data_IF_281388447047
#
_entry.id   IF_281388447047
#
_cell.length_a   1.000
_cell.length_b   1.000
_cell.length_c   1.000
_cell.angle_alpha   90.00
_cell.angle_beta   90.00
_cell.angle_gamma   90.00
#
_symmetry.space_group_name_H-M   'P 1'
#
loop_
_entity.id
_entity.type
_entity.pdbx_description
1 polymer ?
#
# COMPACT_ATOMS: atom_id res chain seq x y z
N UNK A 1 1.21 -44.70 18.62
CA UNK A 1 1.37 -43.42 17.41
C UNK A 1 1.73 -42.52 17.83
N UNK A 2 2.77 -42.12 17.42
CA UNK A 2 3.36 -41.17 17.38
C UNK A 2 3.90 -39.83 16.26
N UNK A 3 3.38 -39.05 16.67
CA UNK A 3 3.54 -37.96 15.55
C UNK A 3 5.11 -37.68 15.07
N UNK A 4 5.41 -37.02 13.96
CA UNK A 4 6.25 -36.83 14.00
C UNK A 4 6.37 -35.17 13.74
N UNK A 5 7.46 -35.03 14.76
CA UNK A 5 7.78 -33.47 14.81
C UNK A 5 8.48 -33.05 13.24
N UNK A 6 8.17 -31.99 12.73
CA UNK A 6 9.10 -31.23 11.82
C UNK A 6 8.45 -30.62 10.59
N UNK A 7 6.79 -30.35 10.81
CA UNK A 7 6.88 -29.03 9.78
C UNK A 7 8.06 -28.03 9.96
N UNK A 8 9.03 -28.36 9.37
CA UNK A 8 9.70 -26.59 9.15
C UNK A 8 8.50 -26.05 8.41
N UNK A 9 7.75 -24.72 9.20
CA UNK A 9 7.39 -24.04 7.94
C UNK A 9 8.34 -23.44 7.25
N UNK A 10 8.16 -23.70 5.64
CA UNK A 10 8.60 -23.09 4.63
C UNK A 10 8.87 -21.42 5.24
N UNK A 11 10.15 -20.74 6.06
CA UNK A 11 10.03 -19.44 6.07
C UNK A 11 10.04 -18.69 4.55
N UNK A 12 8.81 -18.37 4.47
CA UNK A 12 8.59 -17.60 3.72
C UNK A 12 9.51 -16.37 4.40
N UNK A 13 10.60 -16.13 3.25
CA UNK A 13 10.93 -14.95 3.92
C UNK A 13 10.26 -13.76 4.32
N UNK A 14 9.16 -14.04 4.92
CA UNK A 14 8.50 -12.60 5.22
C UNK A 14 9.53 -11.71 6.13
N UNK A 15 10.06 -10.59 5.41
CA UNK A 15 10.50 -9.72 6.07
C UNK A 15 11.62 -9.77 7.05
N UNK A 16 12.94 -10.77 6.34
CA UNK A 16 14.23 -10.70 7.01
C UNK A 16 14.31 -9.11 6.45
N UNK A 17 15.59 -8.96 7.06
CA UNK A 17 16.06 -7.47 6.82
C UNK A 17 16.38 -7.49 5.63
N UNK A 18 16.68 -6.41 4.61
CA UNK A 18 16.95 -5.63 3.32
C UNK A 18 16.00 -5.96 1.86
N UNK A 19 15.31 -4.59 2.24
CA UNK A 19 16.04 -3.28 1.85
C UNK A 19 15.37 -2.45 2.40
N UNK A 20 15.71 -1.45 3.04
CA UNK A 20 15.24 0.05 3.58
C UNK A 20 14.77 0.66 2.26
N UNK A 21 15.86 0.22 1.78
CA UNK A 21 16.07 1.23 -0.59
C UNK A 21 14.84 1.06 -0.66
N UNK A 22 14.56 1.34 -1.59
CA UNK A 22 12.76 1.43 -2.50
C UNK A 22 11.80 0.92 -1.61
N UNK A 23 12.08 1.24 0.10
CA UNK A 23 10.56 0.30 0.53
C UNK A 23 9.81 2.38 1.03
N UNK A 24 8.77 1.95 1.44
CA UNK A 24 7.98 3.07 1.87
C UNK A 24 8.64 3.76 3.37
N UNK A 25 9.11 2.54 3.93
CA UNK A 25 9.98 3.75 5.23
C UNK A 25 10.85 4.73 4.45
N UNK A 26 11.72 4.22 3.25
CA UNK A 26 12.65 5.47 2.80
C UNK A 26 11.56 6.75 2.27
N UNK A 27 10.72 5.96 1.70
CA UNK A 27 9.86 7.05 1.31
C UNK A 27 9.14 8.15 2.15
N UNK A 28 8.84 7.69 3.59
CA UNK A 28 8.64 8.31 4.36
C UNK A 28 9.65 9.21 5.22
N UNK A 29 10.70 8.79 5.16
CA UNK A 29 12.08 9.70 5.48
C UNK A 29 12.20 10.61 4.78
N UNK A 30 12.53 9.96 3.33
CA UNK A 30 12.38 11.61 2.41
C UNK A 30 11.17 12.47 2.58
N UNK A 31 10.23 12.56 2.79
CA UNK A 31 9.29 12.92 2.83
C UNK A 31 9.34 13.85 4.60
N UNK A 32 9.68 12.88 5.56
CA UNK A 32 9.66 14.44 6.56
C UNK A 32 10.92 15.04 6.44
N UNK A 33 12.07 14.71 5.30
CA UNK A 33 12.85 15.57 5.02
C UNK A 33 13.01 16.46 4.04
N UNK A 34 11.58 16.61 3.45
CA UNK A 34 11.21 17.86 3.16
C UNK A 34 10.41 18.30 3.35
N UNK A 35 9.44 17.59 4.14
CA UNK A 35 8.86 19.10 4.73
C UNK A 35 9.55 19.40 6.60
N UNK A 36 10.42 19.58 7.02
CA UNK A 36 11.51 19.39 8.04
C UNK A 36 11.11 20.99 7.99
N UNK A 37 11.79 21.83 6.91
CA UNK A 37 11.90 23.22 6.32
C UNK A 37 10.09 24.26 6.71
N UNK A 38 9.46 23.29 6.39
CA UNK A 38 8.19 24.04 6.16
C UNK A 38 7.64 23.67 7.54
N UNK A 39 7.42 22.64 8.75
CA UNK A 39 7.27 22.15 9.84
C UNK A 39 7.98 23.37 10.50
N UNK A 40 9.06 22.85 10.30
CA UNK A 40 10.57 23.23 12.14
C UNK A 40 10.81 24.63 11.60
N UNK A 41 11.00 25.08 10.85
CA UNK A 41 11.65 26.15 9.68
C UNK A 41 13.45 26.17 10.23
N UNK A 42 14.04 26.99 10.41
CA UNK A 42 15.04 26.87 10.85
C UNK A 42 16.10 25.95 12.07
N UNK A 43 15.02 25.17 12.55
CA UNK A 43 15.50 24.32 13.24
C UNK A 43 16.39 23.11 12.92
N UNK A 44 17.33 23.24 13.56
CA UNK A 44 18.35 21.67 13.11
C UNK A 44 17.81 20.46 12.85
N UNK A 45 17.84 19.98 11.75
CA UNK A 45 16.95 18.81 11.44
C UNK A 45 18.11 17.53 12.41
N UNK A 46 17.21 16.54 13.04
CA UNK A 46 17.81 15.24 13.63
C UNK A 46 18.22 14.64 13.08
N UNK A 47 19.71 14.16 13.22
CA UNK A 47 20.37 13.22 12.24
C UNK A 47 19.27 11.96 12.26
N UNK A 48 19.57 11.38 11.08
CA UNK A 48 18.96 10.09 11.27
C UNK A 48 19.83 8.97 12.18
N UNK A 49 19.01 8.20 12.65
CA UNK A 49 19.32 7.63 13.86
C UNK A 49 18.47 5.98 13.71
N UNK A 50 19.17 5.00 13.89
CA UNK A 50 18.01 3.96 14.13
C UNK A 50 16.74 3.88 14.87
N UNK A 51 16.35 4.57 15.65
CA UNK A 51 15.33 4.87 16.45
C UNK A 51 14.28 5.19 15.13
N UNK A 52 15.05 6.35 14.37
CA UNK A 52 13.75 6.97 13.52
C UNK A 52 13.59 5.91 12.50
N UNK A 53 14.61 5.34 11.99
CA UNK A 53 14.45 4.65 11.13
C UNK A 53 13.41 2.94 11.69
N UNK A 54 13.61 2.61 12.34
CA UNK A 54 12.29 1.53 13.15
C UNK A 54 11.29 1.76 13.04
N UNK A 55 10.94 3.23 13.23
CA UNK A 55 9.86 4.10 13.80
C UNK A 55 9.13 3.85 12.06
N UNK A 56 9.62 4.58 11.22
CA UNK A 56 9.66 5.06 9.71
C UNK A 56 9.12 3.45 9.63
N UNK A 57 9.71 2.21 9.63
CA UNK A 57 9.41 1.17 9.18
C UNK A 57 8.03 0.35 9.88
N UNK A 58 7.88 0.41 11.37
CA UNK A 58 7.07 0.15 11.93
C UNK A 58 5.47 0.85 11.58
N UNK A 59 5.25 1.97 11.13
CA UNK A 59 4.33 3.32 10.61
C UNK A 59 4.08 2.25 9.27
N UNK A 60 5.32 2.10 8.35
CA UNK A 60 5.15 1.51 6.76
C UNK A 60 4.44 -0.32 7.04
N UNK A 61 5.02 -0.39 8.16
CA UNK A 61 4.37 -2.43 7.85
C UNK A 61 2.43 -2.10 8.69
N UNK A 62 2.52 -1.24 9.76
CA UNK A 62 1.30 -0.95 9.82
C UNK A 62 0.29 -0.42 9.03
N UNK A 63 0.84 0.39 7.96
CA UNK A 63 -0.52 0.91 6.99
C UNK A 63 -0.51 -0.40 6.01
N UNK A 64 0.39 -0.65 5.34
CA UNK A 64 0.36 -2.11 5.14
C UNK A 64 -0.25 -3.40 5.59
N UNK A 65 -0.24 -3.78 6.61
CA UNK A 65 -1.71 -4.61 7.44
C UNK A 65 -3.14 -4.03 7.16
N UNK A 66 -2.41 -3.00 7.83
CA UNK A 66 -4.01 -2.27 7.94
C UNK A 66 -4.88 -2.37 6.67
N UNK A 67 -4.31 -2.26 5.66
CA UNK A 67 -4.38 -2.23 4.35
C UNK A 67 -5.20 -3.47 3.42
N UNK A 68 -4.18 -4.50 4.14
CA UNK A 68 -4.31 -6.48 4.00
C UNK A 68 -5.84 -6.64 4.59
N UNK A 69 -5.64 -6.59 5.57
CA UNK A 69 -7.15 -6.60 6.64
C UNK A 69 -7.96 -5.91 6.51
N UNK A 70 -7.56 -4.89 5.75
CA UNK A 70 -9.30 -3.93 5.69
C UNK A 70 -8.85 -3.59 4.04
N UNK A 71 -10.00 -4.54 2.65
CA UNK A 71 -9.52 -4.21 1.47
C UNK A 71 -10.61 -3.12 1.01
N UNK A 72 -11.63 -2.86 2.07
CA UNK A 72 -12.83 -1.84 1.74
C UNK A 72 -12.25 -0.58 2.10
N UNK A 73 -10.97 -0.39 2.84
CA UNK A 73 -10.22 0.44 3.11
C UNK A 73 -9.61 1.57 2.11
N UNK A 74 -8.60 0.44 0.87
CA UNK A 74 -8.53 0.91 -0.05
C UNK A 74 -9.46 0.73 -1.57
N UNK A 75 -9.62 1.92 -2.15
CA UNK A 75 -10.82 2.32 -2.88
C UNK A 75 -9.92 2.95 -4.14
N UNK A 76 -9.41 2.52 -5.48
CA UNK A 76 -8.68 2.91 -6.46
C UNK A 76 -9.30 3.22 -7.65
N UNK A 77 -10.43 4.87 -7.46
CA UNK A 77 -11.13 4.92 -8.60
C UNK A 77 -10.13 5.27 -9.85
N UNK A 78 -10.22 4.64 -10.81
CA UNK A 78 -10.49 4.60 -11.93
C UNK A 78 -10.73 4.99 -12.93
N UNK A 79 -10.46 6.86 -13.28
CA UNK A 79 -11.27 7.21 -14.17
C UNK A 79 -10.84 7.28 -15.37
N UNK A 80 -11.51 6.73 -16.50
CA UNK A 80 -11.44 5.76 -17.79
C UNK A 80 -11.19 7.13 -19.28
N UNK A 81 -10.82 8.16 -18.37
CA UNK A 81 -10.62 9.31 -19.14
C UNK A 81 -9.66 9.88 -19.11
N UNK A 82 -8.38 9.54 -18.09
CA UNK A 82 -6.98 10.21 -17.84
C UNK A 82 -6.56 8.84 -17.76
N UNK A 83 -6.46 8.00 -18.35
CA UNK A 83 -5.40 6.52 -18.28
C UNK A 83 -5.43 6.15 -19.89
N UNK A 84 -3.98 5.67 -19.98
CA UNK A 84 -3.65 4.72 -21.17
C UNK A 84 -3.55 3.30 -20.47
N UNK A 85 -4.67 2.60 -20.66
CA UNK A 85 -4.68 1.07 -20.65
C UNK A 85 -5.35 0.59 -21.81
N UNK A 86 -4.77 -0.71 -22.36
CA UNK A 86 -5.64 -1.69 -22.98
C UNK A 86 -6.61 -2.38 -22.15
N UNK A 87 -8.37 -2.09 -22.81
CA UNK A 87 -9.45 -2.73 -22.27
C UNK A 87 -9.45 -4.15 -22.56
N UNK A 88 -9.01 -5.72 -21.43
CA UNK A 88 -9.51 -6.45 -22.23
C UNK A 88 -10.83 -7.08 -21.68
N UNK A 89 -11.77 -6.18 -22.09
CA UNK A 89 -12.69 -6.88 -21.65
C UNK A 89 -14.12 -5.41 -21.32
N UNK A 90 -14.96 -5.30 -22.27
CA UNK A 90 -16.17 -4.95 -21.97
C UNK A 90 -17.53 -5.58 -22.24
N UNK A 91 -17.85 -5.73 -20.58
CA UNK A 91 -19.59 -6.19 -20.03
C UNK A 91 -20.48 -5.03 -20.55
N UNK A 92 -20.90 -5.32 -21.76
CA UNK A 92 -21.83 -4.02 -22.09
C UNK A 92 -23.05 -5.50 -21.22
N UNK A 93 -23.70 -4.93 -20.06
CA UNK A 93 -24.95 -4.96 -19.54
C UNK A 93 -26.33 -4.74 -20.96
N UNK A 94 -27.02 -5.37 -21.20
CA UNK A 94 -28.05 -5.26 -22.23
C UNK A 94 -29.26 -4.34 -21.75
N UNK A 95 -29.17 -3.10 -21.74
CA UNK A 95 -30.32 -2.20 -21.21
C UNK A 95 -31.76 -2.78 -22.05
N UNK A 96 -32.32 -2.50 -20.58
CA UNK A 96 -33.81 -3.37 -20.68
C UNK A 96 -34.66 -2.67 -22.03
N UNK A 97 -35.40 -3.25 -23.31
CA UNK A 97 -36.07 -2.26 -23.81
C UNK A 97 -37.13 -1.50 -23.14
N UNK A 98 -37.26 -0.23 -23.75
CA UNK A 98 -37.94 0.65 -22.85
C UNK A 98 -39.75 0.21 -23.23
N UNK A 99 -40.56 0.15 -22.32
CA UNK A 99 -42.13 0.15 -22.32
C UNK A 99 -42.42 0.86 -23.37
N UNK A 100 -43.14 -0.25 -24.18
CA UNK A 100 -43.99 0.67 -25.19
C UNK A 100 -45.00 1.46 -24.82
N UNK A 101 -44.98 2.76 -25.01
CA UNK A 101 -45.94 3.87 -24.85
C UNK A 101 -47.21 3.30 -25.30
N UNK A 102 -48.67 3.00 -24.28
CA UNK A 102 -49.45 2.50 -24.13
C UNK A 102 -49.92 3.61 -25.35
N UNK A 103 -50.32 3.72 -26.66
CA UNK A 103 -51.35 4.45 -27.73
C UNK A 103 -52.80 3.49 -27.67
#
# INVERSE_FOLDING_TARGET
>A
MRLKAGTKATVIPSATEDNYSASMAEAMEAAFNSEWKNVMGDATKPQPSDQMQLLFISIARGIVKHLYDNHEAFTVKVDPNTGYGTVNGIVTEPTPPLPASLT
#
